data_IF_207008931395
#
_entry.id   IF_207008931395
#
_cell.length_a   1.000
_cell.length_b   1.000
_cell.length_c   1.000
_cell.angle_alpha   90.00
_cell.angle_beta   90.00
_cell.angle_gamma   90.00
#
_symmetry.space_group_name_H-M   'P 1'
#
loop_
_entity.id
_entity.type
_entity.pdbx_description
1 polymer ?
#
# COMPACT_ATOMS: atom_id res chain seq x y z
N UNK A 1 -29.97 -0.58 -0.75
CA UNK A 1 -29.98 -1.68 -0.02
C UNK A 1 -29.30 -1.26 1.69
N UNK A 2 -30.05 -1.69 2.34
CA UNK A 2 -29.77 -1.65 4.02
C UNK A 2 -29.00 -2.59 4.26
N UNK A 3 -28.09 -1.92 5.53
CA UNK A 3 -26.86 -3.09 6.35
C UNK A 3 -27.21 -4.57 6.20
N UNK A 4 -27.13 -5.57 5.62
CA UNK A 4 -26.99 -7.01 6.01
C UNK A 4 -26.34 -7.33 7.40
N UNK A 5 -27.15 -7.81 8.22
CA UNK A 5 -25.97 -8.81 9.24
C UNK A 5 -26.28 -10.17 8.99
N UNK A 6 -24.95 -10.58 9.04
CA UNK A 6 -24.00 -11.64 9.08
C UNK A 6 -23.91 -12.31 10.19
N UNK A 7 -24.63 -13.39 10.95
CA UNK A 7 -24.60 -14.18 11.75
C UNK A 7 -22.75 -15.01 11.79
N UNK A 8 -21.96 -14.53 12.54
CA UNK A 8 -20.97 -15.79 12.50
C UNK A 8 -21.29 -16.59 13.67
N UNK A 9 -21.00 -17.93 12.97
CA UNK A 9 -21.06 -19.13 14.09
C UNK A 9 -19.83 -18.92 14.47
N UNK A 10 -19.94 -19.45 15.91
CA UNK A 10 -19.04 -20.02 16.90
C UNK A 10 -18.11 -20.82 15.87
N UNK A 11 -16.94 -20.87 15.72
CA UNK A 11 -15.71 -21.33 14.69
C UNK A 11 -15.53 -21.04 13.51
N UNK A 12 -16.52 -20.09 12.93
CA UNK A 12 -16.02 -19.51 11.72
C UNK A 12 -14.95 -19.06 11.20
N UNK A 13 -14.21 -18.99 10.61
CA UNK A 13 -12.47 -18.48 10.45
C UNK A 13 -13.18 -17.64 9.19
N UNK A 14 -12.49 -16.13 8.96
CA UNK A 14 -12.52 -15.06 7.88
C UNK A 14 -11.15 -14.74 7.84
N UNK A 15 -11.41 -14.80 6.44
CA UNK A 15 -9.88 -14.73 5.85
C UNK A 15 -10.13 -12.84 4.94
N UNK A 16 -8.95 -11.48 5.68
CA UNK A 16 -9.01 -10.61 4.98
C UNK A 16 -8.13 -10.45 4.05
N UNK A 17 -8.85 -9.90 2.43
CA UNK A 17 -7.63 -9.71 1.37
C UNK A 17 -7.69 -8.48 1.32
N UNK A 18 -5.82 -7.56 1.25
CA UNK A 18 -5.93 -6.38 1.15
C UNK A 18 -5.80 -5.95 -0.29
N UNK A 19 -6.98 -5.66 -0.92
CA UNK A 19 -7.00 -5.00 -2.33
C UNK A 19 -5.65 -4.04 -2.44
N UNK A 20 -5.17 -3.57 -3.47
CA UNK A 20 -4.16 -2.28 -3.78
C UNK A 20 -5.77 -1.22 -3.68
N UNK A 21 -4.54 -0.38 -3.78
CA UNK A 21 -5.30 1.68 -3.36
C UNK A 21 -6.16 1.44 -5.07
N UNK A 22 -7.23 1.83 -5.22
CA UNK A 22 -8.27 2.24 -6.29
C UNK A 22 -8.30 1.16 -6.96
N UNK A 23 -8.77 -0.62 -6.85
CA UNK A 23 -9.06 -1.13 -6.67
C UNK A 23 -10.52 -0.90 -6.84
N UNK A 24 -11.37 -1.80 -8.05
CA UNK A 24 -12.85 -1.81 -8.36
C UNK A 24 -12.84 -3.45 -8.12
N UNK A 25 -13.77 -3.60 -7.18
CA UNK A 25 -14.61 -5.12 -7.48
C UNK A 25 -15.39 -5.27 -8.50
N UNK A 26 -15.67 -6.12 -9.57
CA UNK A 26 -16.72 -5.79 -10.14
C UNK A 26 -17.53 -7.37 -9.15
N UNK A 27 -18.59 -7.00 -8.21
CA UNK A 27 -19.43 -7.80 -7.30
C UNK A 27 -20.02 -8.66 -8.09
N UNK A 28 -21.07 -8.58 -9.09
CA UNK A 28 -21.51 -9.28 -9.93
C UNK A 28 -20.45 -10.78 -10.06
N UNK A 29 -19.36 -10.52 -10.83
CA UNK A 29 -18.36 -11.57 -11.27
C UNK A 29 -17.57 -12.14 -10.36
N UNK A 30 -17.37 -11.61 -9.44
CA UNK A 30 -16.58 -11.98 -7.92
C UNK A 30 -17.86 -13.27 -7.45
N UNK A 31 -19.15 -12.88 -7.20
CA UNK A 31 -20.45 -13.48 -6.73
C UNK A 31 -20.64 -15.22 -7.62
N UNK A 32 -20.77 -14.58 -9.17
CA UNK A 32 -21.00 -15.42 -10.15
C UNK A 32 -19.19 -16.54 -10.15
N UNK A 33 -18.74 -16.45 -9.99
CA UNK A 33 -17.26 -16.95 -9.94
C UNK A 33 -16.70 -17.89 -8.06
N UNK A 34 -17.22 -17.10 -7.06
CA UNK A 34 -17.03 -17.57 -6.08
C UNK A 34 -17.87 -18.51 -5.52
N UNK A 35 -17.16 -19.89 -4.83
CA UNK A 35 -18.05 -21.22 -4.57
C UNK A 35 -17.36 -21.18 -2.88
N UNK A 36 -18.51 -22.40 -2.24
CA UNK A 36 -18.03 -22.08 -0.82
C UNK A 36 -16.93 -22.97 -0.52
N UNK A 37 -16.63 -23.40 -1.46
CA UNK A 37 -15.13 -24.65 -1.40
C UNK A 37 -14.09 -23.65 -1.78
N UNK A 38 -14.03 -22.91 -2.36
CA UNK A 38 -12.72 -21.99 -3.34
C UNK A 38 -11.22 -22.36 -2.07
N UNK A 39 -10.32 -22.58 -2.66
CA UNK A 39 -9.10 -22.62 -1.87
C UNK A 39 -8.60 -21.14 -2.40
N UNK A 40 -7.38 -21.16 -1.56
CA UNK A 40 -6.49 -19.70 -1.40
C UNK A 40 -5.41 -19.78 -3.13
N UNK A 41 -5.90 -21.27 -3.64
CA UNK A 41 -5.51 -21.06 -4.95
C UNK A 41 -6.13 -20.62 -5.74
N UNK A 42 -7.44 -21.14 -5.79
CA UNK A 42 -8.39 -20.42 -6.81
C UNK A 42 -8.88 -18.86 -6.50
N UNK A 43 -8.75 -18.30 -5.36
CA UNK A 43 -9.23 -17.01 -5.08
C UNK A 43 -8.12 -16.25 -5.79
N UNK A 44 -7.14 -16.66 -5.50
CA UNK A 44 -6.27 -15.39 -6.67
C UNK A 44 -6.62 -15.44 -8.00
N UNK A 45 -7.14 -16.78 -8.68
CA UNK A 45 -7.57 -16.86 -10.23
C UNK A 45 -9.00 -15.86 -10.68
N UNK A 46 -9.78 -16.17 -8.77
CA UNK A 46 -11.23 -15.49 -8.80
C UNK A 46 -11.27 -13.87 -8.78
N UNK A 47 -9.83 -13.47 -8.33
CA UNK A 47 -9.52 -11.73 -7.72
C UNK A 47 -9.33 -11.50 -9.16
N UNK A 48 -8.15 -12.18 -10.01
CA UNK A 48 -7.81 -11.70 -10.94
C UNK A 48 -8.66 -11.06 -12.57
N UNK A 49 -9.97 -12.30 -12.33
CA UNK A 49 -10.96 -11.53 -13.20
C UNK A 49 -12.05 -10.42 -12.64
N UNK A 50 -12.54 -10.48 -11.02
CA UNK A 50 -13.57 -9.80 -10.61
C UNK A 50 -12.78 -8.45 -9.98
N UNK A 51 -11.51 -8.31 -9.86
CA UNK A 51 -10.91 -6.91 -9.64
C UNK A 51 -10.05 -6.68 -10.59
N UNK A 52 -10.47 -5.34 -10.91
CA UNK A 52 -9.92 -4.30 -11.80
C UNK A 52 -8.78 -2.82 -11.28
N UNK A 53 -8.04 -2.70 -11.81
CA UNK A 53 -7.02 -1.79 -11.23
C UNK A 53 -7.00 -0.41 -12.96
N UNK A 54 -7.24 0.41 -11.95
CA UNK A 54 -6.78 1.93 -13.66
C UNK A 54 -5.00 1.47 -13.81
N UNK A 55 -4.90 1.21 -14.86
CA UNK A 55 -3.23 1.73 -15.18
C UNK A 55 -2.55 2.70 -14.50
N UNK A 56 -3.60 4.11 -14.95
CA UNK A 56 -2.88 5.42 -14.90
C UNK A 56 -2.79 5.27 -13.18
N UNK A 57 -3.85 4.08 -12.38
CA UNK A 57 -3.43 4.35 -10.63
C UNK A 57 -2.37 3.77 -10.64
N UNK A 58 -1.91 2.96 -10.81
CA UNK A 58 -1.25 1.94 -10.90
C UNK A 58 0.41 2.58 -10.85
N UNK A 59 0.67 3.27 -12.31
CA UNK A 59 1.70 4.28 -12.86
C UNK A 59 2.07 5.36 -12.04
N UNK A 60 0.71 6.05 -11.96
CA UNK A 60 0.83 7.23 -10.80
C UNK A 60 1.76 6.51 -9.15
N UNK A 61 0.47 5.51 -8.34
CA UNK A 61 1.82 5.12 -6.95
C UNK A 61 2.81 4.63 -7.12
N UNK A 62 3.52 3.90 -8.68
CA UNK A 62 4.71 3.66 -9.04
C UNK A 62 5.42 4.91 -8.71
N UNK A 63 5.15 5.67 -9.44
CA UNK A 63 5.80 7.02 -9.30
C UNK A 63 6.05 8.02 -8.50
N UNK A 64 5.12 7.86 -7.43
CA UNK A 64 5.08 7.92 -6.17
C UNK A 64 5.92 7.35 -4.66
N UNK A 65 6.09 5.90 -5.51
CA UNK A 65 7.57 5.60 -5.07
C UNK A 65 8.34 5.67 -4.92
N UNK A 66 8.99 6.60 -6.37
CA UNK A 66 10.46 6.74 -6.47
C UNK A 66 10.70 8.06 -5.33
N UNK A 67 11.79 8.61 -5.09
CA UNK A 67 12.38 9.08 -4.04
C UNK A 67 12.30 10.72 -3.92
N UNK A 68 12.50 10.45 -5.38
CA UNK A 68 12.48 12.31 -5.89
C UNK A 68 11.35 12.50 -6.96
N UNK A 69 9.85 11.94 -6.88
CA UNK A 69 9.06 11.88 -7.46
C UNK A 69 8.27 13.23 -6.92
N UNK A 70 8.22 14.65 -7.44
CA UNK A 70 6.98 15.79 -7.25
C UNK A 70 5.76 15.44 -7.68
N UNK A 71 4.59 15.84 -7.01
CA UNK A 71 3.30 15.57 -7.92
C UNK A 71 3.58 16.20 -9.33
N UNK A 72 4.17 17.35 -9.85
CA UNK A 72 4.67 17.80 -11.21
C UNK A 72 5.10 17.03 -12.26
N UNK A 73 5.85 16.26 -11.49
CA UNK A 73 7.13 14.78 -11.75
C UNK A 73 6.08 13.98 -12.24
N UNK A 74 5.30 13.54 -11.24
CA UNK A 74 4.65 12.60 -11.49
C UNK A 74 3.49 12.83 -12.67
N UNK A 75 2.62 14.11 -12.53
CA UNK A 75 2.20 14.28 -13.44
C UNK A 75 2.52 14.62 -15.03
N UNK A 76 3.46 14.88 -15.20
CA UNK A 76 4.11 15.20 -16.23
C UNK A 76 4.71 13.74 -17.19
N UNK A 77 4.99 12.77 -15.71
CA UNK A 77 5.22 11.36 -16.74
C UNK A 77 4.39 11.16 -16.94
N UNK A 78 2.95 10.90 -16.45
CA UNK A 78 1.78 10.12 -16.84
C UNK A 78 1.29 11.38 -18.01
N UNK A 79 1.88 11.99 -18.60
CA UNK A 79 1.19 13.20 -19.28
C UNK A 79 -0.19 13.81 -19.35
N UNK A 80 -0.22 14.24 -17.82
CA UNK A 80 -1.59 14.72 -17.59
C UNK A 80 -1.23 15.98 -17.34
N UNK A 81 -2.53 16.96 -16.35
CA UNK A 81 -2.31 18.09 -15.20
C UNK A 81 -2.19 17.67 -14.09
N UNK A 82 -1.90 18.29 -13.33
CA UNK A 82 -1.68 17.94 -11.71
C UNK A 82 -2.66 18.46 -11.09
N UNK A 83 -4.03 18.49 -11.42
CA UNK A 83 -5.65 18.78 -11.49
C UNK A 83 -5.64 17.12 -11.36
N UNK A 84 -5.82 16.38 -13.02
CA UNK A 84 -5.94 15.69 -13.01
C UNK A 84 -5.44 14.19 -12.42
N UNK A 85 -4.50 14.59 -12.37
CA UNK A 85 -3.44 13.30 -10.79
C UNK A 85 -4.04 13.74 -9.52
N UNK A 86 -4.08 14.84 -9.46
CA UNK A 86 -4.72 14.83 -7.91
C UNK A 86 -6.11 14.35 -7.76
N UNK A 87 -6.88 14.66 -8.81
CA UNK A 87 -8.32 13.74 -8.46
C UNK A 87 -8.45 11.97 -8.79
N UNK A 88 -7.35 11.84 -9.55
CA UNK A 88 -6.93 10.29 -9.97
C UNK A 88 -6.69 9.47 -8.73
N UNK A 89 -5.71 10.58 -8.06
CA UNK A 89 -4.83 9.92 -6.69
C UNK A 89 -6.36 10.21 -5.17
N UNK A 90 -7.35 11.07 -5.72
CA UNK A 90 -8.39 11.20 -4.50
C UNK A 90 -9.81 9.47 -4.14
N UNK A 91 -9.47 9.13 -6.11
CA UNK A 91 -10.24 8.26 -6.15
C UNK A 91 -9.59 6.62 -5.30
N UNK A 92 -8.56 6.70 -5.01
CA UNK A 92 -7.87 5.86 -4.59
C UNK A 92 -8.28 5.96 -2.81
N UNK A 93 -8.60 6.73 -2.46
CA UNK A 93 -9.41 6.89 -1.13
C UNK A 93 -7.79 8.37 0.01
N UNK A 94 -7.06 8.56 -0.98
CA UNK A 94 -6.37 9.58 -0.75
C UNK A 94 -5.31 10.40 -1.38
N UNK A 95 -5.02 11.71 -1.09
CA UNK A 95 -4.54 12.37 -1.98
C UNK A 95 -2.76 11.87 -1.83
N UNK A 96 -1.99 12.43 -2.81
CA UNK A 96 -0.49 12.24 -2.92
C UNK A 96 0.14 12.59 -2.00
N UNK A 97 0.36 13.55 -1.31
CA UNK A 97 0.93 13.91 0.30
C UNK A 97 0.71 12.70 1.10
N UNK A 98 -0.30 12.10 1.36
CA UNK A 98 -0.40 10.43 1.95
C UNK A 98 -0.02 9.07 1.30
N UNK A 99 0.28 9.30 -0.34
CA UNK A 99 1.08 8.13 -0.77
C UNK A 99 1.94 8.34 -0.97
N UNK A 100 2.93 9.63 -0.78
CA UNK A 100 3.71 10.07 -0.74
C UNK A 100 4.72 9.46 0.63
N UNK A 101 3.75 9.75 1.52
CA UNK A 101 4.56 9.47 3.11
C UNK A 101 4.31 8.17 3.25
N UNK A 102 3.69 7.18 3.09
CA UNK A 102 3.23 5.93 3.47
C UNK A 102 4.73 4.95 2.14
N UNK A 103 4.78 6.12 1.21
CA UNK A 103 6.04 5.16 0.37
C UNK A 103 7.17 5.20 0.68
N UNK A 104 7.58 6.51 1.44
CA UNK A 104 8.97 6.98 1.95
C UNK A 104 8.68 6.13 3.26
N UNK A 105 7.89 5.40 4.42
CA UNK A 105 7.46 4.68 5.44
C UNK A 105 8.09 3.14 4.90
N UNK A 106 7.39 2.84 3.88
CA UNK A 106 7.52 1.24 3.42
C UNK A 106 9.17 1.63 2.52
N UNK A 107 9.23 2.22 2.05
CA UNK A 107 11.54 2.06 1.90
C UNK A 107 12.01 2.54 3.16
N UNK A 108 12.06 2.82 3.99
CA UNK A 108 12.42 3.22 5.55
C UNK A 108 12.31 1.40 5.66
N UNK A 109 10.97 0.86 6.09
CA UNK A 109 11.12 -0.43 6.60
C UNK A 109 11.68 -1.73 5.56
N UNK A 110 11.73 -1.28 4.40
CA UNK A 110 12.42 -2.06 3.58
C UNK A 110 14.17 -2.21 3.74
N UNK A 111 14.40 -1.27 3.81
CA UNK A 111 16.07 -0.57 4.28
C UNK A 111 15.85 -1.00 6.06
N UNK A 112 15.68 -1.43 6.84
CA UNK A 112 15.47 -1.96 7.90
C UNK A 112 15.96 -3.58 7.88
N UNK A 113 15.09 -3.81 6.92
CA UNK A 113 15.46 -5.53 6.58
C UNK A 113 16.37 -5.81 5.34
N UNK A 114 17.08 -5.12 4.69
CA UNK A 114 18.10 -5.48 3.76
C UNK A 114 19.40 -4.85 4.34
N UNK A 115 19.05 -4.19 5.14
CA UNK A 115 20.69 -3.32 5.20
C UNK A 115 20.46 -2.46 6.70
N UNK A 116 20.50 -3.54 7.86
CA UNK A 116 20.31 -3.57 9.40
C UNK A 116 21.56 -2.58 9.75
N UNK A 117 22.59 -3.15 9.30
CA UNK A 117 24.01 -2.30 9.80
C UNK A 117 24.10 -0.71 8.83
N UNK A 118 23.07 -0.88 8.13
CA UNK A 118 23.24 0.64 7.74
C UNK A 118 23.11 2.02 8.86
N UNK A 119 23.80 3.04 9.56
CA UNK A 119 23.43 4.05 9.66
C UNK A 119 22.24 4.74 9.80
N UNK A 120 21.22 5.03 10.59
CA UNK A 120 19.90 5.33 10.50
C UNK A 120 19.97 6.75 9.81
N UNK A 121 20.98 7.96 9.99
CA UNK A 121 21.01 8.49 9.54
C UNK A 121 20.65 8.72 7.92
N UNK A 122 21.65 7.33 7.50
CA UNK A 122 21.83 7.46 6.01
C UNK A 122 20.58 6.76 5.14
N UNK A 123 19.81 5.80 6.48
CA UNK A 123 18.66 5.55 5.77
C UNK A 123 17.51 6.41 5.78
N UNK A 124 17.48 7.70 6.60
CA UNK A 124 16.44 8.52 6.71
C UNK A 124 16.69 9.11 5.19
N UNK A 125 17.96 9.44 4.70
CA UNK A 125 18.17 10.16 3.32
C UNK A 125 17.52 9.45 1.86
N UNK A 126 18.03 8.13 2.44
CA UNK A 126 18.00 6.97 1.44
C UNK A 126 15.79 7.25 1.28
N UNK A 127 15.76 7.26 2.35
CA UNK A 127 14.33 7.24 2.38
C UNK A 127 13.34 8.43 1.99
N UNK A 128 14.37 9.50 1.69
CA UNK A 128 13.52 10.94 0.96
C UNK A 128 13.12 11.45 2.98
N UNK A 129 13.58 11.51 3.38
CA UNK A 129 13.79 12.17 4.72
C UNK A 129 14.74 13.22 5.09
N UNK A 130 14.49 14.37 5.45
CA UNK A 130 15.51 15.36 5.96
C UNK A 130 16.73 14.97 6.94
N UNK A 131 15.76 14.50 8.12
CA UNK A 131 16.76 13.83 9.17
C UNK A 131 16.68 12.69 9.20
N UNK A 132 17.24 11.76 10.75
CA UNK A 132 16.88 10.77 11.34
C UNK A 132 15.30 11.04 12.48
N UNK A 133 15.48 12.02 12.72
CA UNK A 133 14.44 12.48 13.95
C UNK A 133 12.76 12.81 12.86
N UNK A 134 12.97 13.36 11.88
CA UNK A 134 11.63 13.31 10.77
C UNK A 134 11.19 12.32 10.69
N UNK A 135 12.34 10.92 10.15
CA UNK A 135 11.80 9.45 10.04
C UNK A 135 11.66 8.84 10.77
N UNK A 136 12.09 8.88 12.17
CA UNK A 136 11.34 8.35 13.02
C UNK A 136 9.81 9.44 13.41
N UNK A 137 9.87 9.92 13.36
CA UNK A 137 8.42 10.74 13.77
C UNK A 137 7.38 10.41 12.87
N UNK A 138 7.29 9.85 11.35
CA UNK A 138 6.74 9.34 10.39
C UNK A 138 6.72 7.74 10.51
N UNK A 139 7.91 7.17 10.73
CA UNK A 139 7.56 5.62 10.93
C UNK A 139 6.75 5.49 11.87
N UNK A 140 6.82 6.09 12.89
CA UNK A 140 6.00 5.78 14.29
C UNK A 140 4.58 6.32 13.85
N UNK A 141 4.20 7.54 13.29
CA UNK A 141 2.89 8.03 12.57
C UNK A 141 2.19 6.57 11.80
N UNK A 142 3.10 6.27 11.01
CA UNK A 142 2.64 5.31 9.43
C UNK A 142 2.57 3.58 10.31
N UNK A 143 3.54 3.83 10.83
CA UNK A 143 4.27 1.83 11.17
C UNK A 143 3.53 1.75 12.30
N UNK A 144 3.23 2.55 13.21
CA UNK A 144 3.33 2.42 14.79
C UNK A 144 4.26 2.06 15.59
N UNK A 145 5.51 2.21 14.78
CA UNK A 145 6.58 1.52 15.36
C UNK A 145 8.38 2.49 15.15
N UNK A 146 9.22 2.48 15.73
CA UNK A 146 10.56 3.63 15.19
C UNK A 146 11.39 2.03 14.40
N UNK A 147 12.03 3.04 13.41
CA UNK A 147 13.07 2.30 12.70
C UNK A 147 14.09 1.36 13.51
N UNK A 148 14.62 1.88 14.69
CA UNK A 148 14.80 0.83 15.46
C UNK A 148 14.25 -0.32 15.96
N UNK A 149 13.07 -0.31 16.71
CA UNK A 149 12.42 -1.29 16.35
C UNK A 149 12.17 -2.19 15.36
N UNK A 150 11.89 -1.88 14.25
CA UNK A 150 12.03 -2.49 12.73
C UNK A 150 13.05 -3.28 12.89
N UNK A 151 14.08 -2.75 13.28
CA UNK A 151 15.65 -3.86 13.29
C UNK A 151 15.30 -4.84 13.92
N UNK A 152 14.67 -4.61 15.29
CA UNK A 152 15.06 -5.85 16.26
C UNK A 152 14.03 -6.65 15.96
N UNK A 153 12.61 -6.59 15.28
CA UNK A 153 11.83 -7.17 14.43
C UNK A 153 11.13 -7.09 13.01
N UNK A 154 11.99 -8.19 12.69
CA UNK A 154 12.28 -8.65 11.40
C UNK A 154 10.44 -9.28 11.05
N UNK A 155 9.74 -9.63 11.79
CA UNK A 155 8.47 -9.83 11.63
C UNK A 155 7.13 -8.79 11.11
N UNK A 156 7.40 -7.49 12.08
CA UNK A 156 7.18 -6.59 12.24
C UNK A 156 7.80 -5.78 10.85
N UNK A 157 8.58 -5.71 10.54
CA UNK A 157 9.43 -5.17 9.15
C UNK A 157 9.13 -5.63 8.04
N UNK A 158 8.77 -7.19 7.79
CA UNK A 158 7.72 -7.86 6.78
C UNK A 158 6.78 -6.85 6.66
N UNK A 159 6.09 -6.58 7.56
CA UNK A 159 4.69 -6.56 7.39
C UNK A 159 4.17 -4.81 7.10
N UNK A 160 5.15 -4.40 8.01
CA UNK A 160 5.54 -3.07 7.40
C UNK A 160 6.11 -2.46 5.80
N UNK A 161 7.08 -3.45 5.62
CA UNK A 161 7.48 -3.23 4.13
C UNK A 161 6.50 -3.54 3.34
N UNK A 162 6.29 -4.58 3.26
CA UNK A 162 4.93 -5.54 2.55
C UNK A 162 4.04 -4.18 1.50
N UNK A 163 4.03 -4.19 0.53
CA UNK A 163 3.46 -3.66 -0.42
C UNK A 163 2.31 -4.45 -0.52
N UNK A 164 1.19 -3.72 -0.07
CA UNK A 164 -0.01 -4.52 -1.03
C UNK A 164 -0.18 -4.58 -2.51
N UNK A 165 0.21 -5.08 -3.25
CA UNK A 165 0.57 -5.78 -4.67
C UNK A 165 0.33 -7.40 -4.58
N UNK A 166 -0.81 -8.11 -4.25
CA UNK A 166 -1.54 -8.95 -4.32
C UNK A 166 -2.86 -9.49 -3.74
#
# INVERSE_FOLDING_TARGET
HGPRHAVIEAGSHLQGLRLPPGAVIDAPVLQALWREDDLLEDLTSVLGEAVSLSPDVTEALGLIGDRLATADDTARALGVSLRSLQRLLIQTGAPFVYWRGLARARRCARLMIAQADRPLADVALTSGYADQAHMTREARRWLGVTPAGLRCDHRRAAIAAQIGYF
#
